data_IF_084365900688
#
_entry.id   IF_084365900688
#
_cell.length_a   1.000
_cell.length_b   1.000
_cell.length_c   1.000
_cell.angle_alpha   90.00
_cell.angle_beta   90.00
_cell.angle_gamma   90.00
#
_symmetry.space_group_name_H-M   'P 1'
#
loop_
_entity.id
_entity.type
_entity.pdbx_description
1 polymer ?
#
# COMPACT_ATOMS: atom_id res chain seq x y z
N UNK A 1 2.07 16.57 -6.89
CA UNK A 1 2.57 15.69 -6.50
C UNK A 1 4.10 15.09 -6.92
N UNK A 2 5.15 15.19 -7.08
CA UNK A 2 6.17 15.03 -7.64
C UNK A 2 6.73 13.49 -7.45
N UNK A 3 7.30 12.64 -8.41
CA UNK A 3 7.36 11.28 -8.70
C UNK A 3 7.77 10.84 -7.03
N UNK A 4 9.35 11.31 -7.22
CA UNK A 4 9.96 10.88 -5.86
C UNK A 4 9.65 11.09 -4.41
N UNK A 5 8.67 11.96 -4.55
CA UNK A 5 7.97 12.48 -3.38
C UNK A 5 7.05 11.19 -2.73
N UNK A 6 6.33 11.00 -4.13
CA UNK A 6 5.48 9.70 -4.23
C UNK A 6 5.91 8.14 -3.88
N UNK A 7 6.95 8.23 -4.71
CA UNK A 7 7.75 6.80 -4.35
C UNK A 7 8.26 6.68 -2.94
N UNK A 8 9.09 8.30 -2.19
CA UNK A 8 9.65 7.85 -1.06
C UNK A 8 8.14 7.69 0.11
N UNK A 9 6.72 8.38 0.07
CA UNK A 9 5.68 8.11 0.73
C UNK A 9 5.65 6.85 0.81
N UNK A 10 5.37 5.74 -0.45
CA UNK A 10 5.05 4.39 -0.93
C UNK A 10 6.09 3.77 0.10
N UNK A 11 6.92 4.31 -0.21
CA UNK A 11 8.20 3.27 0.39
C UNK A 11 8.46 3.13 1.71
N UNK A 12 7.81 4.50 2.52
CA UNK A 12 7.42 4.31 3.86
C UNK A 12 6.40 3.58 4.33
N UNK A 13 5.43 3.62 3.65
CA UNK A 13 3.84 2.71 3.63
C UNK A 13 4.60 1.05 3.95
N UNK A 14 5.20 1.33 3.14
CA UNK A 14 5.63 -0.12 2.56
C UNK A 14 6.42 -0.73 3.58
N UNK A 15 7.18 -0.08 4.60
CA UNK A 15 8.38 -0.51 5.52
C UNK A 15 7.03 -1.00 7.18
N UNK A 16 5.89 0.17 6.77
CA UNK A 16 5.07 0.03 7.67
C UNK A 16 3.86 -1.22 7.69
N UNK A 17 3.73 -1.27 6.48
CA UNK A 17 3.04 -2.58 5.81
C UNK A 17 3.65 -4.21 6.64
N UNK A 18 4.96 -3.90 6.39
CA UNK A 18 5.76 -5.24 6.59
C UNK A 18 5.81 -5.30 8.17
N UNK A 19 5.92 -4.33 9.06
CA UNK A 19 6.05 -4.67 10.29
C UNK A 19 4.73 -5.87 10.81
N UNK A 20 3.36 -5.68 10.25
CA UNK A 20 2.09 -5.98 10.03
C UNK A 20 2.17 -7.52 10.07
N UNK A 21 3.01 -7.61 8.77
CA UNK A 21 3.28 -8.88 8.18
C UNK A 21 3.97 -9.50 8.94
N UNK A 22 5.14 -9.06 9.14
CA UNK A 22 5.70 -10.01 10.07
C UNK A 22 5.25 -10.24 11.55
N UNK A 23 4.16 -9.54 11.96
CA UNK A 23 3.92 -9.49 13.43
C UNK A 23 2.59 -10.68 13.33
N UNK A 24 2.25 -10.66 12.17
CA UNK A 24 0.28 -11.84 11.63
C UNK A 24 0.94 -12.78 11.09
N UNK A 25 1.79 -13.12 9.98
CA UNK A 25 2.32 -14.03 9.02
C UNK A 25 1.62 -13.88 8.02
N UNK A 26 0.89 -12.98 8.20
CA UNK A 26 -0.25 -12.02 6.14
C UNK A 26 0.19 -11.62 5.55
N UNK A 27 0.11 -11.49 4.24
CA UNK A 27 0.40 -10.48 3.33
C UNK A 27 -0.46 -9.08 3.62
N UNK A 28 -0.35 -8.49 3.34
CA UNK A 28 -1.29 -7.24 3.29
C UNK A 28 -2.37 -7.24 2.57
N UNK A 29 -2.03 -7.37 1.40
CA UNK A 29 -2.95 -7.37 0.52
C UNK A 29 -4.31 -8.59 0.84
N UNK A 30 -3.33 -9.29 1.34
CA UNK A 30 -4.29 -11.31 1.79
C UNK A 30 -4.93 -10.90 3.11
N UNK A 31 -4.42 -10.18 3.81
CA UNK A 31 -5.54 -9.22 4.92
C UNK A 31 -6.75 -8.29 4.49
N UNK A 32 -5.96 -7.38 3.56
CA UNK A 32 -7.36 -6.56 3.12
C UNK A 32 -8.82 -7.20 2.56
N UNK A 33 -8.16 -8.28 1.56
CA UNK A 33 -9.44 -9.24 1.22
C UNK A 33 -10.22 -9.71 2.32
N UNK A 34 -9.30 -10.70 3.54
CA UNK A 34 -10.03 -11.37 4.32
C UNK A 34 -10.97 -10.01 4.92
N UNK A 35 -10.77 -9.20 5.59
CA UNK A 35 -10.91 -8.04 6.35
C UNK A 35 -12.32 -7.75 5.30
N UNK A 36 -12.36 -7.67 4.04
CA UNK A 36 -13.76 -6.83 3.25
C UNK A 36 -14.25 -7.87 3.00
N UNK A 37 -13.88 -9.56 3.19
CA UNK A 37 -15.10 -10.31 2.99
C UNK A 37 -15.60 -11.15 4.47
N UNK A 38 -15.22 -10.22 5.64
CA UNK A 38 -16.04 -10.60 6.82
C UNK A 38 -15.18 -11.43 7.85
N UNK A 39 -14.05 -12.26 7.04
CA UNK A 39 -13.55 -13.49 7.48
C UNK A 39 -12.52 -13.23 8.77
N UNK A 40 -12.69 -11.97 9.70
CA UNK A 40 -11.96 -11.74 10.38
C UNK A 40 -12.91 -10.96 11.50
N UNK A 41 -14.23 -11.29 11.17
CA UNK A 41 -15.28 -10.47 12.13
C UNK A 41 -14.55 -11.28 13.96
N UNK A 42 -14.35 -12.43 14.08
CA UNK A 42 -14.21 -13.16 15.22
C UNK A 42 -13.69 -12.59 15.97
N UNK A 43 -12.23 -11.32 15.45
CA UNK A 43 -11.51 -10.39 16.37
C UNK A 43 -11.71 -9.01 16.86
N UNK A 44 -13.11 -8.72 16.17
CA UNK A 44 -13.36 -7.45 16.29
C UNK A 44 -14.10 -7.52 18.07
N UNK A 45 -14.19 -8.93 18.42
CA UNK A 45 -14.91 -8.87 19.77
C UNK A 45 -13.54 -8.97 20.82
N UNK A 46 -12.14 -8.64 19.90
CA UNK A 46 -11.36 -8.72 20.61
C UNK A 46 -10.10 -7.40 20.46
N UNK A 47 -10.55 -6.21 21.55
CA UNK A 47 -9.85 -5.34 21.76
C UNK A 47 -8.65 -4.96 21.70
N UNK A 48 -7.90 -6.14 21.90
CA UNK A 48 -6.48 -6.16 22.03
C UNK A 48 -5.92 -6.20 20.45
N UNK A 49 -6.92 -6.81 19.30
CA UNK A 49 -6.05 -6.78 18.21
C UNK A 49 -6.83 -5.83 16.88
N UNK A 50 -7.79 -5.23 17.66
CA UNK A 50 -9.03 -4.48 16.74
C UNK A 50 -8.28 -3.12 16.24
N UNK A 51 -7.43 -2.42 17.10
CA UNK A 51 -6.39 -1.26 16.84
C UNK A 51 -5.47 -1.40 15.82
N UNK A 52 -4.69 -2.74 15.91
CA UNK A 52 -3.71 -2.83 15.45
C UNK A 52 -4.31 -3.22 13.44
N UNK A 53 -5.71 -3.78 13.36
CA UNK A 53 -6.60 -3.80 12.51
C UNK A 53 -6.59 -3.07 11.35
N UNK A 54 -7.40 -1.64 12.12
CA UNK A 54 -7.71 -0.69 11.57
C UNK A 54 -6.76 0.12 11.72
N UNK A 55 -4.97 0.25 12.01
CA UNK A 55 -4.46 0.74 11.29
C UNK A 55 -3.89 0.23 10.29
N UNK A 56 -3.61 -0.77 10.40
CA UNK A 56 -3.11 -1.73 9.30
C UNK A 56 -4.00 -1.06 7.80
N UNK A 57 -5.20 -1.51 8.18
CA UNK A 57 -6.44 -1.39 6.83
C UNK A 57 -6.29 0.17 6.74
N UNK A 58 -5.96 0.76 7.34
CA UNK A 58 -5.90 2.42 6.46
C UNK A 58 -4.84 2.54 6.39
N UNK A 59 -3.90 2.21 6.41
CA UNK A 59 -2.04 2.39 5.64
C UNK A 59 -2.20 1.26 3.96
N UNK A 60 -3.01 0.35 4.40
CA UNK A 60 -2.71 -0.59 3.45
C UNK A 60 -3.83 0.66 2.18
N UNK A 61 -4.82 0.61 2.47
CA UNK A 61 -5.68 1.81 1.61
C UNK A 61 -5.31 3.20 1.31
N UNK A 62 -4.29 3.82 1.94
CA UNK A 62 -3.53 4.63 1.67
C UNK A 62 -2.26 4.46 0.42
N UNK A 63 -2.11 3.07 0.93
CA UNK A 63 -0.81 2.81 -0.36
C UNK A 63 -1.80 2.58 -1.52
N UNK A 64 -2.57 1.56 -1.21
CA UNK A 64 -3.47 1.30 -2.61
C UNK A 64 -3.82 2.63 -3.32
N UNK A 65 -4.03 3.81 -2.71
CA UNK A 65 -4.46 5.01 -3.68
C UNK A 65 -3.09 5.87 -4.23
N UNK A 66 -2.25 5.61 -3.33
CA UNK A 66 -0.65 6.15 -3.80
C UNK A 66 -0.18 5.28 -4.99
N UNK A 67 -0.34 4.20 -5.02
CA UNK A 67 -0.34 3.44 -6.19
C UNK A 67 -0.93 3.47 -7.63
N UNK A 68 -2.19 3.65 -7.10
CA UNK A 68 -2.78 4.24 -8.33
C UNK A 68 -2.49 5.55 -9.00
N UNK A 69 -1.97 6.67 -8.25
CA UNK A 69 -1.13 7.64 -8.55
C UNK A 69 0.00 7.50 -9.00
N UNK A 70 0.67 6.68 -8.75
CA UNK A 70 1.71 6.15 -9.52
C UNK A 70 1.74 5.43 -10.73
N UNK A 71 0.79 4.46 -11.12
CA UNK A 71 0.58 4.06 -12.06
C UNK A 71 0.32 4.85 -12.96
N UNK A 72 -0.78 5.95 -12.94
CA UNK A 72 -1.14 6.96 -13.50
C UNK A 72 0.01 7.75 -14.39
N UNK A 73 0.98 8.06 -13.25
CA UNK A 73 2.05 8.92 -13.80
C UNK A 73 3.18 8.48 -14.72
N UNK A 74 3.24 7.20 -14.15
CA UNK A 74 4.51 6.27 -15.18
C UNK A 74 3.95 5.78 -16.62
N UNK A 75 2.75 5.59 -16.79
CA UNK A 75 1.66 4.58 -17.78
C UNK A 75 1.43 5.46 -18.96
N UNK A 76 2.06 7.09 -18.82
CA UNK A 76 1.42 8.00 -19.96
C UNK A 76 1.94 7.48 -20.96
N UNK A 77 2.87 6.88 -21.52
CA UNK A 77 3.93 6.92 -22.54
C UNK A 77 4.48 5.90 -22.85
N UNK A 78 4.83 5.07 -24.35
CA UNK A 78 5.71 4.11 -24.67
C UNK A 78 6.87 4.11 -23.35
N UNK A 79 7.39 3.20 -22.71
CA UNK A 79 8.54 3.01 -21.87
C UNK A 79 9.68 3.61 -23.07
N UNK A 80 10.31 3.59 -24.19
CA UNK A 80 10.96 4.01 -24.76
C UNK A 80 11.23 5.12 -24.71
N UNK A 81 9.82 6.13 -24.74
CA UNK A 81 9.72 7.74 -25.07
C UNK A 81 9.68 8.46 -23.45
N UNK A 82 9.23 7.30 -22.31
CA UNK A 82 9.66 7.81 -20.84
C UNK A 82 10.85 8.03 -20.78
N UNK A 83 11.79 6.79 -21.16
CA UNK A 83 13.05 6.66 -20.74
C UNK A 83 13.93 7.73 -21.49
N UNK A 84 13.82 8.25 -22.67
CA UNK A 84 14.70 9.41 -23.08
C UNK A 84 14.28 11.28 -22.14
N UNK A 85 13.20 10.77 -22.07
CA UNK A 85 12.86 11.66 -21.25
C UNK A 85 13.54 12.35 -20.13
N UNK A 86 13.25 10.98 -19.12
CA UNK A 86 13.87 11.26 -17.68
C UNK A 86 15.30 11.34 -18.08
N UNK A 87 16.03 10.62 -19.27
CA UNK A 87 17.26 11.03 -19.73
C UNK A 87 17.74 12.25 -19.57
N UNK A 88 16.90 12.94 -20.35
CA UNK A 88 17.19 14.84 -21.29
C UNK A 88 16.86 15.54 -19.66
N UNK A 89 16.48 14.93 -18.87
CA UNK A 89 16.20 15.93 -17.69
C UNK A 89 17.55 16.00 -16.93
#
# INVERSE_FOLDING_TARGET
MKLKELIQDMTQLEADLRRFEERFGVKSAEFYRAITAGELDEFDALDEYRMEFVEWLALYKTWLSLNEKYCQLIARQPVAIQIKTALAA
#
